data_IF_937024788214
#
_entry.id   IF_937024788214
#
_cell.length_a   1.000
_cell.length_b   1.000
_cell.length_c   1.000
_cell.angle_alpha   90.00
_cell.angle_beta   90.00
_cell.angle_gamma   90.00
#
_symmetry.space_group_name_H-M   'P 1'
#
loop_
_entity.id
_entity.type
_entity.pdbx_description
1 polymer ?
#
# COMPACT_ATOMS: atom_id res chain seq x y z
N UNK A 1 32.53 14.45 26.82
CA UNK A 1 32.30 13.58 26.55
C UNK A 1 30.69 12.85 26.10
N UNK A 2 31.08 12.42 25.16
CA UNK A 2 29.52 12.37 24.41
C UNK A 2 29.33 10.86 24.56
N UNK A 3 27.98 10.64 25.25
CA UNK A 3 27.44 9.63 25.73
C UNK A 3 26.67 9.48 24.42
N UNK A 4 27.70 8.33 23.69
CA UNK A 4 27.09 7.40 22.62
C UNK A 4 25.93 6.27 23.05
N UNK A 5 24.68 6.78 22.90
CA UNK A 5 23.14 6.00 23.22
C UNK A 5 23.55 4.82 22.56
N UNK A 6 23.76 3.98 21.84
CA UNK A 6 23.70 2.88 21.48
C UNK A 6 22.35 2.39 21.70
N UNK A 7 21.58 2.93 21.02
CA UNK A 7 19.90 2.76 21.09
C UNK A 7 19.80 1.01 20.02
N UNK A 8 19.70 0.39 21.16
CA UNK A 8 19.46 -1.04 21.01
C UNK A 8 18.15 -1.01 19.85
N UNK A 9 18.66 -1.53 18.85
CA UNK A 9 17.17 -1.74 18.00
C UNK A 9 16.08 -2.94 19.06
N UNK A 10 15.08 -2.71 18.53
CA UNK A 10 14.04 -3.63 19.27
C UNK A 10 14.59 -5.20 18.56
N UNK A 11 14.33 -6.52 19.68
CA UNK A 11 14.48 -7.58 19.04
C UNK A 11 14.15 -8.01 17.71
N UNK A 12 14.39 -8.65 16.66
CA UNK A 12 13.77 -9.03 15.48
C UNK A 12 12.51 -9.88 15.60
N UNK A 13 11.28 -10.42 14.85
CA UNK A 13 10.14 -10.90 15.19
C UNK A 13 10.13 -12.18 14.73
N UNK A 14 10.23 -13.06 15.87
CA UNK A 14 10.27 -14.55 16.21
C UNK A 14 9.50 -14.66 15.15
N UNK A 15 10.12 -16.13 13.76
CA UNK A 15 10.10 -16.71 13.29
C UNK A 15 9.48 -18.10 13.63
N UNK A 16 8.17 -18.07 13.54
CA UNK A 16 7.41 -19.69 13.80
C UNK A 16 7.44 -20.39 12.71
N UNK A 17 7.80 -20.55 11.08
CA UNK A 17 7.89 -21.45 10.54
C UNK A 17 7.52 -20.96 8.90
N UNK A 18 6.03 -20.05 9.07
CA UNK A 18 5.43 -19.86 8.29
C UNK A 18 6.16 -17.78 7.67
N UNK A 19 6.08 -18.12 6.72
CA UNK A 19 6.16 -16.64 6.06
C UNK A 19 7.45 -16.19 6.00
N UNK A 20 8.50 -17.18 6.08
CA UNK A 20 10.02 -16.96 5.72
C UNK A 20 10.91 -16.09 5.33
N UNK A 21 10.07 -15.99 3.79
CA UNK A 21 10.61 -14.40 2.42
C UNK A 21 10.56 -13.28 3.45
N UNK A 22 9.33 -12.96 4.47
CA UNK A 22 9.22 -11.88 4.90
C UNK A 22 9.81 -11.94 6.21
N UNK A 23 10.01 -12.76 6.95
CA UNK A 23 11.05 -13.03 8.40
C UNK A 23 12.56 -12.85 8.09
N UNK A 24 13.00 -13.53 7.00
CA UNK A 24 14.37 -13.53 6.05
C UNK A 24 14.82 -11.84 5.89
N UNK A 25 13.97 -11.32 5.03
CA UNK A 25 13.94 -9.50 4.67
C UNK A 25 14.19 -8.67 6.28
N UNK A 26 13.56 -9.06 7.18
CA UNK A 26 13.83 -8.51 8.38
C UNK A 26 14.78 -8.48 9.17
N UNK A 27 15.12 -10.37 9.12
CA UNK A 27 16.49 -10.34 9.99
C UNK A 27 17.84 -9.60 9.22
N UNK A 28 17.33 -10.23 8.07
CA UNK A 28 18.63 -9.47 7.08
C UNK A 28 19.31 -8.00 7.12
N UNK A 29 18.05 -7.21 7.32
CA UNK A 29 17.88 -6.05 7.43
C UNK A 29 18.79 -5.43 9.04
N UNK A 30 18.10 -6.21 10.03
CA UNK A 30 18.58 -6.13 11.45
C UNK A 30 19.95 -6.40 11.47
N UNK A 31 20.82 -7.91 11.32
CA UNK A 31 22.12 -7.60 10.99
C UNK A 31 22.79 -6.69 10.04
N UNK A 32 22.32 -6.37 9.05
CA UNK A 32 23.20 -5.32 8.32
C UNK A 32 23.07 -4.17 9.44
N UNK A 33 21.97 -3.74 10.67
CA UNK A 33 22.20 -2.35 10.60
C UNK A 33 23.12 -2.88 12.24
N UNK A 34 23.70 -3.74 12.22
CA UNK A 34 24.47 -4.33 13.52
C UNK A 34 25.86 -4.33 12.66
N UNK A 35 25.75 -4.44 11.64
CA UNK A 35 26.89 -4.75 10.75
C UNK A 35 27.70 -6.39 10.93
N UNK A 36 26.76 -6.96 10.82
CA UNK A 36 27.03 -8.49 11.50
C UNK A 36 26.65 -9.45 9.79
N UNK A 37 26.15 -9.02 9.01
CA UNK A 37 25.54 -9.48 7.59
C UNK A 37 26.77 -10.07 7.03
N UNK A 38 27.86 -9.26 6.92
CA UNK A 38 29.17 -9.91 6.33
C UNK A 38 29.75 -11.62 7.48
N UNK A 39 29.10 -11.63 7.99
CA UNK A 39 29.39 -13.59 8.77
C UNK A 39 28.20 -14.36 7.97
N UNK A 40 27.19 -13.41 7.88
CA UNK A 40 26.55 -14.67 6.71
C UNK A 40 26.97 -15.11 5.74
N UNK A 41 26.97 -13.58 4.94
CA UNK A 41 27.76 -13.78 3.26
C UNK A 41 28.91 -14.74 3.10
N UNK A 42 29.90 -14.22 3.87
CA UNK A 42 31.51 -14.56 3.45
C UNK A 42 31.27 -15.86 4.27
N UNK A 43 30.45 -16.44 6.00
CA UNK A 43 31.11 -17.74 6.41
C UNK A 43 31.81 -17.32 7.32
N UNK A 44 32.38 -18.21 8.59
CA UNK A 44 33.55 -17.82 9.16
C UNK A 44 34.07 -18.88 9.52
N UNK A 45 35.45 -19.17 8.99
CA UNK A 45 36.14 -20.60 9.00
C UNK A 45 37.17 -20.44 10.19
N UNK A 46 37.03 -21.25 11.02
CA UNK A 46 38.14 -21.13 12.12
C UNK A 46 39.17 -21.42 11.87
N UNK A 47 40.58 -20.62 11.67
CA UNK A 47 41.67 -20.97 11.01
C UNK A 47 42.17 -22.07 12.14
N UNK A 48 42.45 -23.19 11.16
CA UNK A 48 43.31 -24.17 11.91
C UNK A 48 44.72 -23.06 12.34
N UNK A 49 45.10 -24.19 13.52
CA UNK A 49 46.78 -22.82 14.01
C UNK A 49 47.57 -23.54 13.16
N UNK A 50 47.69 -22.52 11.67
CA UNK A 50 48.68 -22.56 11.10
C UNK A 50 49.46 -21.33 11.38
N UNK A 51 50.91 -21.93 12.19
CA UNK A 51 52.05 -20.66 12.87
C UNK A 51 52.46 -20.01 11.91
N UNK A 52 52.18 -18.89 11.58
CA UNK A 52 52.86 -17.28 11.16
C UNK A 52 51.66 -16.57 11.17
N UNK A 53 50.52 -16.28 11.80
CA UNK A 53 49.75 -15.03 12.14
C UNK A 53 50.50 -13.61 12.37
N UNK A 54 50.86 -12.68 12.10
CA UNK A 54 50.98 -11.38 12.63
C UNK A 54 49.66 -10.77 13.25
N UNK A 55 50.57 -10.01 14.31
CA UNK A 55 49.61 -9.20 15.58
C UNK A 55 48.23 -9.15 14.69
N UNK A 56 47.86 -8.39 13.54
CA UNK A 56 46.79 -7.47 12.66
C UNK A 56 45.72 -8.50 12.55
N UNK A 57 46.44 -9.73 12.22
CA UNK A 57 45.93 -10.90 11.49
C UNK A 57 44.80 -11.62 12.38
N UNK A 58 45.83 -11.83 13.99
CA UNK A 58 44.87 -12.32 14.97
C UNK A 58 44.01 -11.87 15.62
N UNK A 59 44.86 -10.01 15.70
CA UNK A 59 42.94 -9.62 15.95
C UNK A 59 41.99 -9.26 14.80
N UNK A 60 41.69 -9.23 14.05
CA UNK A 60 41.25 -9.98 12.73
C UNK A 60 39.92 -10.69 12.74
N UNK A 61 40.67 -12.06 13.12
CA UNK A 61 39.94 -13.25 13.24
C UNK A 61 39.38 -13.14 15.04
N UNK A 62 39.76 -12.46 15.57
CA UNK A 62 39.08 -12.59 16.79
C UNK A 62 37.71 -11.36 16.73
N UNK A 63 37.85 -10.40 16.28
CA UNK A 63 36.75 -9.75 15.26
C UNK A 63 35.62 -10.59 14.66
N UNK A 64 36.27 -10.95 13.88
CA UNK A 64 35.25 -12.05 12.80
C UNK A 64 34.54 -13.16 14.00
N UNK A 65 35.55 -13.91 14.96
CA UNK A 65 34.76 -14.68 15.53
C UNK A 65 33.52 -14.06 16.68
N UNK A 66 34.03 -12.93 16.96
CA UNK A 66 33.08 -12.36 17.91
C UNK A 66 32.12 -11.63 17.22
N UNK A 67 32.18 -11.37 15.78
CA UNK A 67 30.90 -11.26 15.00
C UNK A 67 30.02 -12.37 14.77
N UNK A 68 30.94 -13.05 14.04
CA UNK A 68 29.48 -14.26 14.13
C UNK A 68 28.86 -14.98 15.37
N UNK A 69 29.57 -15.20 16.29
CA UNK A 69 28.64 -15.91 17.69
C UNK A 69 28.14 -14.59 18.43
N UNK A 70 28.04 -13.37 17.85
CA UNK A 70 26.88 -11.82 17.73
C UNK A 70 25.66 -12.37 17.08
N UNK A 71 26.07 -12.68 15.72
CA UNK A 71 25.23 -12.93 14.98
C UNK A 71 24.56 -14.19 14.78
N UNK A 72 25.25 -15.18 15.42
CA UNK A 72 24.30 -16.79 15.64
C UNK A 72 23.57 -16.13 16.77
N UNK A 73 23.74 -15.45 17.75
CA UNK A 73 23.07 -14.96 19.02
C UNK A 73 21.63 -14.59 18.76
N UNK A 74 21.48 -13.61 17.85
CA UNK A 74 20.73 -13.00 17.42
C UNK A 74 19.63 -13.88 16.46
N UNK A 75 20.44 -14.81 15.81
CA UNK A 75 19.44 -15.98 14.85
C UNK A 75 18.79 -16.55 15.69
N UNK A 76 19.36 -17.14 17.03
CA UNK A 76 18.74 -18.33 17.96
C UNK A 76 17.56 -17.43 18.77
N UNK A 77 17.98 -15.90 18.74
CA UNK A 77 16.76 -15.10 19.52
C UNK A 77 15.88 -14.65 18.71
N UNK A 78 15.34 -14.86 17.38
CA UNK A 78 15.29 -14.69 16.33
C UNK A 78 14.01 -15.50 15.49
N UNK A 79 14.02 -17.12 16.66
CA UNK A 79 13.31 -17.96 15.70
C UNK A 79 12.87 -18.84 17.19
N UNK A 80 11.76 -19.52 16.91
CA UNK A 80 10.65 -19.84 17.91
C UNK A 80 11.08 -21.05 18.57
N UNK A 81 11.14 -21.83 19.38
CA UNK A 81 11.64 -22.89 20.18
C UNK A 81 11.75 -24.36 19.25
N UNK A 82 10.91 -24.88 18.15
CA UNK A 82 10.74 -25.50 17.07
C UNK A 82 11.42 -25.22 16.23
N UNK A 83 11.88 -24.15 15.72
CA UNK A 83 13.19 -23.77 14.89
C UNK A 83 14.44 -23.74 15.19
N UNK A 84 14.24 -23.06 16.68
CA UNK A 84 15.76 -23.51 17.03
C UNK A 84 16.36 -25.07 17.27
N UNK A 85 15.30 -25.88 17.45
CA UNK A 85 15.91 -27.10 17.52
C UNK A 85 16.42 -27.54 15.96
N UNK A 86 16.09 -27.28 14.47
CA UNK A 86 16.67 -26.78 13.78
C UNK A 86 18.45 -26.76 13.56
N UNK A 87 18.37 -25.44 13.85
CA UNK A 87 19.84 -25.05 13.69
C UNK A 87 20.62 -24.83 14.86
N UNK A 88 20.25 -25.65 16.46
CA UNK A 88 20.93 -25.99 17.26
C UNK A 88 22.38 -26.99 17.33
N UNK A 89 22.47 -27.42 16.44
CA UNK A 89 23.99 -28.06 15.56
C UNK A 89 24.75 -27.14 15.02
N UNK A 90 24.35 -25.80 14.63
CA UNK A 90 24.75 -25.17 13.35
C UNK A 90 26.26 -24.36 14.51
N UNK A 91 27.33 -24.76 14.13
CA UNK A 91 28.61 -24.15 14.98
C UNK A 91 28.98 -22.48 14.30
N UNK A 92 28.28 -21.79 13.29
CA UNK A 92 28.28 -20.87 12.76
C UNK A 92 27.04 -20.17 11.77
N UNK A 93 27.02 -19.06 12.46
CA UNK A 93 26.07 -18.28 12.23
C UNK A 93 25.23 -18.20 10.41
N UNK A 94 26.32 -18.78 9.32
CA UNK A 94 26.22 -19.06 7.81
C UNK A 94 25.34 -20.23 8.21
N UNK A 95 26.06 -21.59 8.53
CA UNK A 95 25.37 -22.78 8.66
C UNK A 95 24.08 -22.41 9.02
N UNK A 96 23.96 -21.89 10.31
CA UNK A 96 22.36 -21.66 10.81
C UNK A 96 21.87 -20.96 9.67
N UNK A 97 21.96 -19.62 9.22
CA UNK A 97 21.34 -19.64 8.03
C UNK A 97 20.87 -19.89 6.88
N UNK A 98 22.03 -21.10 6.23
CA UNK A 98 21.58 -21.65 5.35
C UNK A 98 20.87 -23.05 5.24
N UNK A 99 20.87 -23.45 6.47
CA UNK A 99 19.80 -24.30 7.19
C UNK A 99 18.56 -23.79 6.86
N UNK A 100 18.42 -22.72 7.56
CA UNK A 100 16.93 -22.42 7.69
C UNK A 100 16.44 -22.18 6.32
N UNK A 101 17.30 -21.64 5.31
CA UNK A 101 17.16 -21.08 4.06
C UNK A 101 17.15 -22.48 3.01
N UNK A 102 17.83 -23.49 3.54
CA UNK A 102 17.20 -24.96 2.52
C UNK A 102 15.74 -24.95 2.99
N UNK A 103 15.53 -25.43 4.79
CA UNK A 103 13.76 -26.00 4.87
C UNK A 103 13.21 -25.14 4.71
N UNK A 104 13.26 -24.11 4.53
CA UNK A 104 11.67 -22.54 4.40
C UNK A 104 12.10 -22.08 3.56
N UNK A 105 12.95 -21.63 2.96
CA UNK A 105 12.95 -20.91 1.52
C UNK A 105 12.41 -22.05 0.36
N UNK A 106 12.30 -23.36 0.24
CA UNK A 106 12.22 -24.13 -0.38
C UNK A 106 13.17 -24.26 -1.95
N UNK A 107 13.00 -25.40 -3.04
CA UNK A 107 13.48 -25.42 -3.99
C UNK A 107 13.85 -24.40 -5.17
N UNK A 108 14.36 -24.27 -5.61
CA UNK A 108 14.25 -22.63 -6.99
C UNK A 108 13.13 -23.66 -7.58
N UNK A 109 12.42 -24.44 -7.76
CA UNK A 109 11.29 -24.86 -8.77
C UNK A 109 10.11 -24.62 -7.52
N UNK A 110 10.16 -24.69 -6.34
CA UNK A 110 8.88 -24.04 -5.57
C UNK A 110 9.37 -22.59 -5.70
N UNK A 111 10.16 -22.02 -5.52
CA UNK A 111 10.17 -20.28 -5.53
C UNK A 111 9.63 -20.25 -7.07
N UNK A 112 9.89 -20.45 -8.24
CA UNK A 112 9.38 -20.32 -9.53
C UNK A 112 7.92 -20.28 -9.49
N UNK A 113 7.56 -21.16 -9.21
CA UNK A 113 6.25 -21.66 -9.07
C UNK A 113 5.10 -20.56 -8.42
N UNK A 114 5.82 -20.35 -6.79
CA UNK A 114 5.08 -19.23 -6.09
C UNK A 114 5.44 -18.13 -6.82
N UNK A 115 6.43 -17.90 -7.40
CA UNK A 115 6.31 -16.54 -8.58
C UNK A 115 5.55 -16.61 -9.59
N UNK A 116 5.17 -17.67 -10.43
CA UNK A 116 4.34 -17.87 -11.24
C UNK A 116 3.21 -17.41 -11.19
N UNK A 117 2.34 -17.85 -9.66
CA UNK A 117 1.25 -17.43 -9.43
C UNK A 117 1.32 -16.36 -8.82
N UNK A 118 1.71 -15.47 -8.52
CA UNK A 118 2.24 -13.93 -8.21
C UNK A 118 1.81 -13.33 -9.23
N UNK A 119 2.79 -13.62 -10.49
CA UNK A 119 2.65 -13.19 -11.75
C UNK A 119 0.96 -13.39 -12.45
N UNK A 120 0.41 -14.51 -12.37
CA UNK A 120 -0.83 -14.15 -12.45
C UNK A 120 -1.62 -13.83 -11.82
N UNK A 121 -1.76 -13.90 -10.49
CA UNK A 121 -2.97 -13.23 -10.29
C UNK A 121 -2.41 -11.65 -10.29
N UNK A 122 -1.34 -11.04 -10.61
CA UNK A 122 -1.06 -9.80 -10.87
C UNK A 122 -1.57 -9.07 -12.32
N UNK A 123 -1.53 -10.62 -12.98
CA UNK A 123 -2.10 -9.99 -14.42
C UNK A 123 -3.64 -10.13 -14.64
N UNK A 124 -4.13 -10.95 -13.77
CA UNK A 124 -5.57 -11.30 -13.78
C UNK A 124 -6.16 -10.41 -12.55
N UNK A 125 -5.61 -9.30 -12.06
CA UNK A 125 -6.26 -8.32 -10.63
C UNK A 125 -6.58 -7.07 -11.89
N UNK A 126 -7.89 -6.90 -11.94
CA UNK A 126 -8.31 -5.80 -12.63
C UNK A 126 -9.01 -5.17 -11.60
N UNK A 127 -9.64 -3.62 -11.65
CA UNK A 127 -9.95 -2.72 -11.17
C UNK A 127 -11.58 -3.19 -11.18
N UNK A 128 -12.56 -3.94 -10.55
CA UNK A 128 -13.88 -3.83 -10.78
C UNK A 128 -15.08 -2.66 -10.46
N UNK A 129 -15.99 -2.65 -11.73
CA UNK A 129 -16.76 -1.52 -11.28
C UNK A 129 -17.57 -1.63 -9.88
N UNK A 130 -17.44 -0.02 -9.20
CA UNK A 130 -17.93 0.04 -7.81
C UNK A 130 -16.69 -0.26 -6.81
N UNK A 131 -15.74 -0.89 -7.04
CA UNK A 131 -14.14 -0.75 -6.01
C UNK A 131 -13.47 0.95 -6.30
N UNK A 132 -13.14 1.03 -5.18
CA UNK A 132 -12.10 2.54 -4.71
C UNK A 132 -11.09 1.90 -5.15
N UNK A 133 -10.69 2.98 -5.59
CA UNK A 133 -9.29 3.06 -6.69
C UNK A 133 -7.76 2.49 -5.47
N UNK A 134 -8.77 3.20 -4.29
CA UNK A 134 -7.34 2.68 -3.11
C UNK A 134 -7.67 1.53 -2.80
N UNK A 135 -8.63 0.68 -2.57
CA UNK A 135 -8.46 -0.57 -2.83
C UNK A 135 -7.89 -1.66 -3.37
N UNK A 136 -8.11 -1.43 -4.72
CA UNK A 136 -7.35 -1.82 -5.88
C UNK A 136 -5.71 -1.40 -6.07
N UNK A 137 -5.51 -0.29 -5.62
CA UNK A 137 -4.10 -0.37 -5.48
C UNK A 137 -3.14 -0.78 -4.73
N UNK A 138 -3.63 -0.69 -2.80
CA UNK A 138 -3.23 -1.34 -2.00
C UNK A 138 -3.22 -2.65 -2.58
N UNK A 139 -3.85 -3.74 -3.23
CA UNK A 139 -3.53 -4.95 -3.70
C UNK A 139 -2.80 -5.14 -4.49
N UNK A 140 -2.63 -4.58 -5.65
CA UNK A 140 -1.40 -4.56 -6.61
C UNK A 140 -0.27 -4.59 -6.24
N UNK A 141 -0.36 -3.37 -5.21
CA UNK A 141 1.00 -2.97 -4.25
C UNK A 141 1.28 -4.47 -3.51
N UNK A 142 0.57 -4.77 -2.84
CA UNK A 142 0.78 -5.63 -1.87
C UNK A 142 0.91 -7.51 -2.67
N UNK A 143 0.61 -7.45 -3.90
CA UNK A 143 1.19 -8.71 -4.94
C UNK A 143 2.26 -8.55 -5.58
N UNK A 144 2.77 -7.11 -6.10
CA UNK A 144 3.63 -6.25 -6.00
C UNK A 144 5.21 -6.67 -5.00
N UNK A 145 4.93 -6.62 -3.91
CA UNK A 145 5.71 -6.60 -2.96
C UNK A 145 5.72 -8.29 -2.95
N UNK A 146 5.10 -9.18 -2.95
CA UNK A 146 5.55 -10.49 -2.66
C UNK A 146 6.15 -10.75 -3.73
N UNK A 147 6.01 -10.72 -5.03
CA UNK A 147 6.59 -10.83 -6.22
C UNK A 147 8.29 -10.22 -5.96
N UNK A 148 8.30 -9.16 -5.52
CA UNK A 148 9.85 -8.57 -4.48
C UNK A 148 10.54 -9.48 -3.78
N UNK A 149 9.46 -9.92 -2.76
CA UNK A 149 10.15 -10.80 -1.60
C UNK A 149 10.29 -11.93 -2.03
N UNK A 150 10.04 -12.38 -2.96
CA UNK A 150 10.47 -14.00 -3.74
C UNK A 150 11.88 -13.32 -4.29
N UNK A 151 11.84 -12.79 -5.02
CA UNK A 151 13.22 -11.81 -5.70
C UNK A 151 12.88 -11.16 -6.65
N UNK A 152 12.16 -11.30 -7.19
CA UNK A 152 11.71 -10.71 -8.64
C UNK A 152 11.19 -8.85 -8.86
N UNK A 153 12.49 -8.44 -10.05
CA UNK A 153 12.99 -6.75 -9.87
C UNK A 153 11.49 -6.61 -10.95
N UNK A 154 10.55 -5.43 -10.10
CA UNK A 154 9.43 -4.92 -10.93
C UNK A 154 9.71 -3.09 -10.92
N UNK A 155 10.06 -2.59 -12.12
CA UNK A 155 10.42 -1.50 -11.87
C UNK A 155 8.99 -0.45 -11.85
N UNK A 156 8.79 0.91 -11.54
CA UNK A 156 8.23 1.33 -11.20
C UNK A 156 6.66 1.86 -12.91
N UNK A 157 7.39 1.78 -13.76
CA UNK A 157 7.08 1.74 -15.53
C UNK A 157 6.02 0.66 -15.33
N UNK A 158 6.13 -0.45 -14.83
CA UNK A 158 5.34 -1.80 -15.17
C UNK A 158 4.71 -1.61 -14.34
N UNK A 159 4.44 -0.86 -13.37
CA UNK A 159 3.25 -0.83 -11.77
C UNK A 159 2.10 0.67 -12.51
N UNK A 160 3.07 1.55 -13.03
CA UNK A 160 2.19 2.06 -14.20
C UNK A 160 1.69 2.08 -14.71
N UNK A 161 2.06 1.50 -15.70
CA UNK A 161 1.34 0.94 -17.23
C UNK A 161 0.12 -0.05 -16.54
N UNK A 162 0.74 -0.98 -15.46
CA UNK A 162 -0.38 -2.20 -15.16
C UNK A 162 -1.65 -1.46 -14.53
N UNK A 163 -1.76 -0.14 -13.91
CA UNK A 163 -2.75 0.47 -13.46
C UNK A 163 -3.63 1.02 -14.52
N UNK A 164 -3.07 1.81 -15.20
CA UNK A 164 -4.01 2.29 -16.74
C UNK A 164 -4.65 1.23 -17.01
N UNK A 165 -4.06 0.27 -17.30
CA UNK A 165 -4.40 -0.85 -18.53
C UNK A 165 -5.61 -1.87 -17.73
N UNK A 166 -5.72 -1.60 -16.43
CA UNK A 166 -6.94 -2.23 -15.29
C UNK A 166 -7.61 -1.38 -14.70
N UNK A 167 -7.83 -0.52 -15.10
CA UNK A 167 -9.20 0.25 -14.68
C UNK A 167 -10.70 0.48 -15.46
N UNK A 168 -11.25 0.39 -15.11
CA UNK A 168 -12.47 0.30 -15.73
C UNK A 168 -12.84 1.84 -16.56
N UNK A 169 -13.74 1.47 -17.74
CA UNK A 169 -13.99 2.62 -18.76
C UNK A 169 -14.04 4.25 -18.18
N UNK A 170 -14.99 4.26 -16.83
CA UNK A 170 -14.80 5.58 -16.44
C UNK A 170 -13.75 6.68 -15.96
N UNK A 171 -12.79 5.70 -16.32
CA UNK A 171 -11.60 6.35 -16.04
C UNK A 171 -10.99 6.77 -17.45
N UNK A 172 -11.10 6.42 -18.53
CA UNK A 172 -11.09 6.36 -20.06
C UNK A 172 -10.12 7.51 -20.50
N UNK A 173 -11.32 8.62 -19.86
CA UNK A 173 -10.59 10.46 -20.22
C UNK A 173 -9.53 10.82 -19.51
N UNK A 174 -9.65 10.09 -18.52
CA UNK A 174 -8.49 10.31 -17.45
C UNK A 174 -7.23 9.73 -17.67
N UNK A 175 -7.19 8.34 -18.31
CA UNK A 175 -6.24 7.39 -18.43
C UNK A 175 -5.62 8.27 -19.71
N UNK A 176 -6.56 8.72 -21.17
CA UNK A 176 -5.90 8.77 -21.96
C UNK A 176 -5.01 10.40 -22.30
N UNK A 177 -5.55 11.48 -20.96
CA UNK A 177 -5.24 12.90 -20.83
C UNK A 177 -3.58 12.20 -19.90
N UNK A 178 -3.53 11.13 -19.31
CA UNK A 178 -2.19 10.82 -19.04
C UNK A 178 -1.09 10.76 -19.67
N UNK A 179 -1.68 9.33 -20.54
CA UNK A 179 -1.07 8.92 -21.76
C UNK A 179 -0.12 9.62 -22.80
N UNK A 180 -1.09 10.74 -23.30
CA UNK A 180 -1.16 12.13 -23.93
C UNK A 180 -0.17 13.38 -23.70
N UNK A 181 -0.11 13.60 -21.93
CA UNK A 181 0.66 14.75 -21.05
C UNK A 181 2.11 14.00 -20.27
N UNK A 182 1.87 12.69 -20.33
CA UNK A 182 2.80 12.45 -18.91
C UNK A 182 4.01 10.99 -19.85
N UNK A 183 5.30 11.73 -19.60
CA UNK A 183 6.50 10.48 -20.06
C UNK A 183 6.31 8.93 -18.73
N UNK A 184 5.35 8.24 -19.05
CA UNK A 184 5.07 6.69 -18.10
C UNK A 184 6.37 6.32 -17.76
N UNK A 185 7.74 6.56 -18.41
CA UNK A 185 9.19 5.84 -17.56
C UNK A 185 9.52 6.91 -16.61
N UNK A 186 9.13 8.36 -16.11
CA UNK A 186 9.63 9.34 -15.43
C UNK A 186 8.40 9.48 -13.80
N UNK A 187 7.33 8.76 -14.44
CA UNK A 187 6.05 9.39 -13.57
C UNK A 187 6.36 8.35 -12.45
N UNK A 188 5.89 9.08 -11.16
CA UNK A 188 5.84 8.42 -10.15
C UNK A 188 4.59 7.66 -9.59
N UNK A 189 4.64 6.21 -9.57
CA UNK A 189 3.38 5.61 -8.87
C UNK A 189 2.60 6.38 -7.86
N UNK A 190 3.27 7.28 -6.82
CA UNK A 190 2.10 7.91 -5.83
C UNK A 190 1.57 9.00 -6.59
N UNK A 191 1.88 9.53 -7.61
CA UNK A 191 1.74 10.82 -8.32
C UNK A 191 0.20 10.25 -8.80
N UNK A 192 0.90 9.21 -10.09
CA UNK A 192 -0.63 8.59 -10.71
C UNK A 192 -1.83 8.15 -9.80
N UNK A 193 -1.60 7.63 -8.15
CA UNK A 193 -2.54 7.17 -7.55
C UNK A 193 -3.38 8.44 -7.24
N UNK A 194 -2.69 9.44 -6.57
CA UNK A 194 -3.19 10.58 -5.85
C UNK A 194 -3.94 11.29 -7.21
N UNK A 195 -3.39 11.17 -8.29
CA UNK A 195 -4.32 11.91 -9.99
C UNK A 195 -5.50 10.77 -10.39
N UNK A 196 -5.57 9.65 -9.57
CA UNK A 196 -6.71 9.01 -10.07
C UNK A 196 -7.94 8.53 -9.06
N UNK A 197 -7.14 8.85 -7.66
CA UNK A 197 -7.83 9.42 -6.78
C UNK A 197 -8.54 10.68 -6.51
N UNK A 198 -8.59 12.01 -7.18
CA UNK A 198 -8.77 13.10 -6.94
C UNK A 198 -9.92 13.03 -8.56
N UNK A 199 -9.58 12.42 -9.44
CA UNK A 199 -10.57 11.75 -10.72
C UNK A 199 -11.57 11.56 -9.89
N UNK A 200 -12.09 10.16 -9.14
CA UNK A 200 -12.74 9.26 -8.50
C UNK A 200 -13.53 10.35 -7.87
N UNK A 201 -13.57 10.93 -6.75
CA UNK A 201 -13.78 11.96 -6.33
C UNK A 201 -14.74 12.98 -6.96
N UNK A 202 -14.05 13.23 -7.72
CA UNK A 202 -15.23 14.23 -9.03
C UNK A 202 -15.90 13.62 -9.80
N UNK A 203 -15.94 12.00 -10.16
CA UNK A 203 -17.21 11.37 -10.59
C UNK A 203 -18.16 11.13 -9.69
N UNK A 204 -17.89 10.85 -8.15
CA UNK A 204 -18.78 10.25 -7.25
C UNK A 204 -19.82 11.54 -6.89
N UNK A 205 -19.06 12.92 -7.01
CA UNK A 205 -20.19 14.09 -6.85
C UNK A 205 -20.58 14.12 -7.87
N UNK A 206 -20.80 14.13 -8.98
CA UNK A 206 -21.16 14.08 -10.21
C UNK A 206 -22.61 13.43 -10.67
N UNK A 207 -21.97 12.24 -10.34
CA UNK A 207 -23.32 10.89 -10.05
C UNK A 207 -24.53 11.01 -8.91
N UNK A 208 -23.97 11.89 -7.90
CA UNK A 208 -24.75 12.10 -6.89
C UNK A 208 -25.44 13.28 -7.12
N UNK A 209 -24.82 14.43 -7.83
CA UNK A 209 -25.63 15.56 -8.24
C UNK A 209 -26.64 15.16 -9.52
N UNK A 210 -26.48 14.03 -10.19
CA UNK A 210 -27.69 13.59 -11.28
C UNK A 210 -28.65 12.83 -10.99
N UNK A 211 -28.29 11.48 -9.94
CA UNK A 211 -29.29 11.19 -9.45
C UNK A 211 -30.36 11.82 -8.95
N UNK A 212 -30.01 13.31 -7.89
CA UNK A 212 -30.71 14.19 -7.13
C UNK A 212 -31.64 15.09 -7.92
N UNK A 213 -30.85 15.40 -9.10
CA UNK A 213 -31.83 16.28 -9.97
C UNK A 213 -32.76 15.10 -10.56
N UNK A 214 -32.42 14.00 -10.82
CA UNK A 214 -33.98 13.00 -11.92
C UNK A 214 -34.73 12.71 -10.73
N UNK A 215 -34.11 13.10 -9.10
CA UNK A 215 -35.37 12.58 -8.06
C UNK A 215 -35.79 13.71 -8.41
N UNK A 216 -35.66 14.77 -8.04
CA UNK A 216 -36.41 16.57 -8.06
C UNK A 216 -37.21 16.54 -9.38
N UNK A 217 -36.90 15.72 -10.25
CA UNK A 217 -37.88 16.18 -11.68
C UNK A 217 -38.53 15.28 -11.66
N UNK A 218 -38.66 13.87 -10.86
CA UNK A 218 -40.30 12.70 -11.25
C UNK A 218 -40.81 13.74 -9.64
N UNK A 219 -40.61 14.66 -8.91
CA UNK A 219 -41.21 15.42 -8.06
C UNK A 219 -41.96 16.54 -8.75
N UNK A 220 -41.65 17.00 -9.44
CA UNK A 220 -42.09 18.34 -10.35
C UNK A 220 -43.43 17.94 -11.37
N UNK A 221 -43.66 16.71 -11.71
CA UNK A 221 -44.27 16.23 -12.25
C UNK A 221 -46.13 15.70 -12.17
N UNK A 222 -46.51 16.30 -10.82
CA UNK A 222 -47.94 16.41 -10.36
C UNK A 222 -47.99 17.63 -9.70
N UNK A 223 -48.88 18.56 -10.34
CA UNK A 223 -49.45 19.45 -10.22
C UNK A 223 -50.72 18.70 -11.24
N UNK A 224 -51.91 18.79 -10.17
CA UNK A 224 -53.06 18.95 -10.87
C UNK A 224 -53.78 19.75 -11.29
N UNK A 225 -54.15 19.80 -13.21
CA UNK A 225 -54.58 20.61 -13.64
C UNK A 225 -55.68 21.48 -12.93
N UNK A 226 -56.06 22.93 -12.52
CA UNK A 226 -56.72 24.01 -12.96
C UNK A 226 -57.02 24.21 -14.03
N UNK A 227 -58.70 23.81 -14.23
CA UNK A 227 -59.76 24.64 -15.58
C UNK A 227 -59.54 26.17 -15.73
N UNK A 228 -58.35 26.30 -17.02
CA UNK A 228 -59.11 27.77 -17.23
C UNK A 228 -60.89 27.76 -17.79
N UNK A 229 -61.26 28.88 -16.87
CA UNK A 229 -62.07 29.80 -17.49
C UNK A 229 -61.53 31.03 -17.75
N UNK A 230 -62.34 30.80 -19.06
CA UNK A 230 -62.13 32.48 -19.87
C UNK A 230 -63.62 32.70 -19.49
N UNK A 231 -63.90 34.29 -19.37
CA UNK A 231 -64.61 35.65 -18.82
C UNK A 231 -64.53 36.63 -19.77
N UNK A 232 -65.48 36.96 -20.80
CA UNK A 232 -65.22 38.37 -21.61
C UNK A 232 -65.91 39.46 -20.46
N UNK A 233 -65.18 40.66 -21.60
CA UNK A 233 -65.39 41.93 -20.67
C UNK A 233 -66.84 42.79 -21.35
N UNK A 234 -67.24 43.25 -19.96
CA UNK A 234 -68.14 44.29 -21.11
C UNK A 234 -68.26 45.12 -19.99
N UNK A 235 -68.19 46.44 -20.29
CA UNK A 235 -67.87 47.72 -18.67
C UNK A 235 -69.48 48.26 -17.91
N UNK A 236 -68.94 48.92 -16.85
CA UNK A 236 -70.13 50.27 -17.05
C UNK A 236 -69.88 51.09 -16.10
N UNK A 237 -69.14 52.12 -16.05
CA UNK A 237 -69.08 53.66 -14.76
C UNK A 237 -70.27 53.50 -13.80
N UNK A 238 -69.71 53.52 -12.54
CA UNK A 238 -70.30 54.56 -11.60
C UNK A 238 -69.44 55.31 -10.64
N UNK A 239 -69.27 56.37 -10.34
CA UNK A 239 -69.03 57.01 -8.89
C UNK A 239 -69.60 56.59 -7.77
N UNK A 240 -69.14 56.82 -6.60
CA UNK A 240 -69.66 57.21 -4.99
C UNK A 240 -68.33 57.19 -4.16
N UNK A 241 -68.19 58.36 -4.06
CA UNK A 241 -67.57 59.04 -2.39
C UNK A 241 -68.06 58.07 -1.09
N UNK A 242 -66.85 57.96 -0.26
CA UNK A 242 -67.35 58.32 1.08
C UNK A 242 -65.76 57.36 2.06
N UNK A 243 -64.84 58.61 2.64
CA UNK A 243 -64.68 59.04 3.54
C UNK A 243 -65.31 58.04 5.08
N UNK A 244 -63.94 58.42 6.13
CA UNK A 244 -64.35 58.27 7.03
C UNK A 244 -62.97 57.12 7.49
N UNK A 245 -61.65 56.61 8.23
CA UNK A 245 -61.48 57.07 9.61
C UNK A 245 -60.63 56.20 10.41
N UNK A 246 -59.52 56.53 10.83
CA UNK A 246 -58.65 57.07 11.98
C UNK A 246 -59.72 55.80 13.20
N UNK A 247 -59.61 55.26 13.94
CA UNK A 247 -57.61 55.00 14.72
C UNK A 247 -57.62 54.12 15.36
N UNK A 248 -56.43 53.84 16.00
CA UNK A 248 -56.04 53.20 16.89
C UNK A 248 -55.72 52.12 17.48
N UNK A 249 -55.48 50.92 18.46
CA UNK A 249 -54.57 51.01 19.55
C UNK A 249 -53.42 49.66 19.72
N UNK A 250 -52.80 49.66 20.30
CA UNK A 250 -52.22 48.38 21.36
C UNK A 250 -52.40 47.24 21.18
N UNK A 251 -51.09 46.30 21.30
CA UNK A 251 -49.95 46.44 21.79
C UNK A 251 -50.77 44.91 23.05
N UNK A 252 -49.21 44.76 23.23
CA UNK A 252 -49.90 43.40 24.47
C UNK A 252 -49.93 42.11 24.04
N UNK A 253 -49.46 40.96 24.53
CA UNK A 253 -48.02 40.59 25.01
C UNK A 253 -47.24 39.30 24.70
#
# INVERSE_FOLDING_TARGET
MALSSHVSLPPPTVFGGDEYEFWAVKMEAYLKAYNLWSAVEKGYEPLAESGNLTVAQIKQLKEESRRNYKALSFLHSAVAATIFQRIVGASTEKEAWDTLQEEFQGSDRVRAIKLLNFRRECELLKMKDGNAIKDYVSKLIETINQMRIVGEKIPDQKIIEKVLISLPERFDSKVAAIEESKDLAKLIVNELIRSLQAHEQRICKRVESSTEGAFQARFKGKQPSSSREVKKQSGYDKNIKTKGGVNETEGEK
#
